data_IF_342883251716
#
_entry.id   IF_342883251716
#
_cell.length_a   1.000
_cell.length_b   1.000
_cell.length_c   1.000
_cell.angle_alpha   90.00
_cell.angle_beta   90.00
_cell.angle_gamma   90.00
#
_symmetry.space_group_name_H-M   'P 1'
#
loop_
_entity.id
_entity.type
_entity.pdbx_description
1 polymer ?
#
# COMPACT_ATOMS: atom_id res chain seq x y z
N UNK A 1 23.38 3.31 -4.67
CA UNK A 1 22.02 3.45 -4.13
C UNK A 1 22.27 3.97 -3.24
N UNK A 2 21.25 4.97 -2.51
CA UNK A 2 21.60 6.34 -1.18
C UNK A 2 21.09 5.76 -0.57
N UNK A 3 21.38 5.85 1.10
CA UNK A 3 20.56 5.52 2.07
C UNK A 3 19.52 6.01 1.71
N UNK A 4 18.96 7.24 1.85
CA UNK A 4 17.48 7.02 1.58
C UNK A 4 16.51 6.50 0.96
N UNK A 5 17.13 5.76 -0.38
CA UNK A 5 16.57 4.89 -0.95
C UNK A 5 16.39 3.76 -0.73
N UNK A 6 17.49 3.11 -0.07
CA UNK A 6 17.44 1.92 0.76
C UNK A 6 16.33 1.48 2.27
N UNK A 7 16.21 2.78 2.60
CA UNK A 7 14.91 3.35 3.41
C UNK A 7 13.84 3.28 3.06
N UNK A 8 13.11 3.68 1.74
CA UNK A 8 12.13 3.67 1.07
C UNK A 8 12.05 2.25 1.05
N UNK A 9 13.16 1.60 0.43
CA UNK A 9 12.66 -0.03 -0.13
C UNK A 9 12.34 -0.82 0.56
N UNK A 10 13.47 -0.36 2.27
CA UNK A 10 13.17 -1.61 2.86
C UNK A 10 11.55 -0.71 4.17
N UNK A 11 10.94 -0.02 3.58
CA UNK A 11 9.59 0.54 4.47
C UNK A 11 8.24 -0.16 3.08
N UNK A 12 8.50 -0.23 2.35
CA UNK A 12 7.95 -0.81 0.93
C UNK A 12 7.30 -2.02 1.80
N UNK A 13 8.62 -2.89 1.64
CA UNK A 13 9.25 -4.38 2.10
C UNK A 13 8.10 -4.91 3.15
N UNK A 14 8.42 -3.92 3.79
CA UNK A 14 7.60 -3.77 5.29
C UNK A 14 6.15 -3.94 5.31
N UNK A 15 5.77 -2.90 4.50
CA UNK A 15 4.52 -2.86 4.35
C UNK A 15 3.74 -3.81 3.27
N UNK A 16 4.33 -4.35 2.12
CA UNK A 16 4.24 -5.53 1.45
C UNK A 16 4.34 -6.63 2.64
N UNK A 17 4.53 -7.27 3.43
CA UNK A 17 4.56 -8.19 4.69
C UNK A 17 3.36 -7.80 5.51
N UNK A 18 3.04 -6.78 5.86
CA UNK A 18 2.12 -6.72 6.87
C UNK A 18 0.71 -6.70 5.64
N UNK A 19 0.72 -6.54 4.31
CA UNK A 19 -0.44 -6.16 3.66
C UNK A 19 -0.70 -8.28 3.36
N UNK A 20 0.56 -9.11 3.22
CA UNK A 20 -0.09 -10.79 3.13
C UNK A 20 -0.38 -11.25 4.25
N UNK A 21 0.22 -10.57 5.52
CA UNK A 21 0.02 -11.59 6.52
C UNK A 21 -1.97 -11.15 7.05
N UNK A 22 -2.64 -10.12 6.59
CA UNK A 22 -3.47 -9.55 7.34
C UNK A 22 -4.86 -9.80 6.36
N UNK A 23 -5.84 -10.25 6.68
CA UNK A 23 -7.07 -11.54 6.73
C UNK A 23 -7.93 -10.47 5.83
N UNK A 24 -6.95 -9.67 4.77
CA UNK A 24 -7.95 -8.96 3.48
C UNK A 24 -8.47 -10.01 2.29
N UNK A 25 -9.48 -9.86 1.44
CA UNK A 25 -9.08 -10.47 0.50
C UNK A 25 -8.06 -10.61 -0.35
N UNK A 26 -7.45 -11.23 -1.27
CA UNK A 26 -6.82 -11.81 -2.52
C UNK A 26 -6.79 -10.28 -3.32
N UNK A 27 -7.61 -10.11 -4.20
CA UNK A 27 -7.90 -8.61 -4.93
C UNK A 27 -7.66 -7.36 -3.94
N UNK A 28 -7.88 -7.25 -2.35
CA UNK A 28 -7.54 -6.00 -1.90
C UNK A 28 -6.29 -6.20 -1.20
N UNK A 29 -5.50 -7.68 -0.96
CA UNK A 29 -3.91 -7.17 -0.93
C UNK A 29 -3.22 -6.90 -2.37
N UNK A 30 -3.73 -7.76 -3.33
CA UNK A 30 -2.53 -7.16 -4.99
C UNK A 30 -2.94 -5.52 -4.99
N UNK A 31 -4.39 -5.10 -4.67
CA UNK A 31 -3.83 -3.22 -4.96
C UNK A 31 -3.81 -2.71 -4.03
N UNK A 32 -3.45 -3.07 -2.97
CA UNK A 32 -2.80 -2.47 -1.60
C UNK A 32 -1.28 -2.90 -1.66
N UNK A 33 -1.11 -3.98 -2.42
CA UNK A 33 0.95 -4.07 -2.52
C UNK A 33 0.70 -2.97 -4.26
N UNK A 34 0.01 -2.82 -4.91
CA UNK A 34 0.03 -2.11 -6.05
C UNK A 34 0.38 -0.65 -5.45
N UNK A 35 -0.87 -0.35 -4.26
CA UNK A 35 -0.58 1.35 -4.26
C UNK A 35 0.84 1.28 -3.80
N UNK A 36 1.76 0.75 -2.89
CA UNK A 36 2.98 0.66 -2.32
C UNK A 36 3.88 0.65 -3.07
N UNK A 37 3.84 -0.18 -4.37
CA UNK A 37 4.54 -0.27 -5.44
C UNK A 37 5.43 1.40 -6.43
N UNK A 38 3.78 2.06 -6.48
CA UNK A 38 4.00 2.40 -7.49
C UNK A 38 3.78 4.22 -6.78
N UNK A 39 3.91 3.98 -5.53
CA UNK A 39 3.92 5.67 -4.40
C UNK A 39 5.02 5.82 -4.24
N UNK A 40 5.63 6.94 -4.54
CA UNK A 40 6.91 7.58 -4.21
C UNK A 40 6.80 8.16 -3.17
N UNK A 41 6.84 8.39 -2.27
CA UNK A 41 6.52 8.81 -0.62
C UNK A 41 5.39 8.38 0.29
N UNK A 42 5.93 8.32 1.42
CA UNK A 42 4.91 7.81 2.85
C UNK A 42 3.80 8.52 2.23
N UNK A 43 3.43 9.90 1.95
CA UNK A 43 2.10 10.81 1.79
C UNK A 43 1.15 10.17 0.65
N UNK A 44 2.07 9.95 -0.22
CA UNK A 44 1.52 9.08 -1.26
C UNK A 44 0.67 7.79 -1.01
N UNK A 45 1.60 6.76 -0.21
CA UNK A 45 1.08 5.84 -0.16
C UNK A 45 -0.31 5.86 1.19
N UNK A 46 -0.16 6.77 1.55
CA UNK A 46 -1.30 6.82 2.50
C UNK A 46 -2.78 7.78 1.84
N UNK A 47 -2.54 8.59 1.37
CA UNK A 47 -3.34 9.15 0.96
C UNK A 47 -3.93 8.15 -0.63
N UNK A 48 -3.62 7.49 -0.83
CA UNK A 48 -3.97 6.27 -1.65
C UNK A 48 -4.59 5.15 -1.36
N UNK A 49 -4.19 4.85 -0.04
CA UNK A 49 -4.72 3.69 0.43
C UNK A 49 -6.14 4.21 1.03
N UNK A 50 -6.23 5.43 1.70
CA UNK A 50 -7.43 6.19 2.06
C UNK A 50 -8.71 6.25 1.31
N UNK A 51 -8.00 6.70 -0.38
CA UNK A 51 -8.93 6.91 -1.53
C UNK A 51 -9.42 4.90 -1.64
N UNK A 52 -8.34 4.09 -1.88
CA UNK A 52 -9.14 2.86 -2.12
C UNK A 52 -9.99 2.65 -1.24
N UNK A 53 -9.96 2.98 0.03
CA UNK A 53 -11.26 2.16 1.07
C UNK A 53 -12.27 3.18 1.00
N UNK A 54 -11.98 4.70 0.76
CA UNK A 54 -13.41 5.48 0.63
C UNK A 54 -14.12 4.76 -0.85
N UNK A 55 -13.44 4.28 -1.77
CA UNK A 55 -14.23 3.76 -3.33
C UNK A 55 -14.93 2.58 -2.90
N UNK A 56 -14.26 1.68 -1.99
CA UNK A 56 -14.46 0.14 -1.79
C UNK A 56 -15.48 0.12 -0.75
N UNK A 57 -15.64 0.98 -0.31
CA UNK A 57 -17.21 1.54 0.72
C UNK A 57 -18.20 2.66 -0.33
N UNK A 58 -17.73 3.33 -0.76
CA UNK A 58 -18.86 4.15 -1.39
C UNK A 58 -19.50 2.53 -2.48
N UNK A 59 -18.53 1.71 -3.37
CA UNK A 59 -19.15 0.76 -4.14
C UNK A 59 -19.87 -0.22 -3.67
N UNK A 60 -19.94 -0.47 -2.31
CA UNK A 60 -20.40 -1.50 -1.19
C UNK A 60 -22.09 -1.16 -0.75
N UNK A 61 -22.23 0.43 -1.22
CA UNK A 61 -23.56 0.68 -0.62
C UNK A 61 -24.50 0.64 -1.85
#
# INVERSE_FOLDING_TARGET
MNKNELEKELSKEILKKIIDNNNYPVKTKEDLKTIVNISNTNEEIFERTLAYFAILNISRK
#
